data_IF_335268962875
#
_entry.id   IF_335268962875
#
_cell.length_a   1.000
_cell.length_b   1.000
_cell.length_c   1.000
_cell.angle_alpha   90.00
_cell.angle_beta   90.00
_cell.angle_gamma   90.00
#
_symmetry.space_group_name_H-M   'P 1'
#
loop_
_entity.id
_entity.type
_entity.pdbx_description
1 polymer ?
#
# COMPACT_ATOMS: atom_id res chain seq x y z
N UNK A 1 -0.18 17.48 -19.27
CA UNK A 1 -0.21 18.19 -17.95
C UNK A 1 -1.98 17.48 -17.15
N UNK A 2 -3.13 17.52 -17.79
CA UNK A 2 -3.94 17.28 -17.13
C UNK A 2 -3.76 15.98 -15.85
N UNK A 3 -3.27 14.99 -16.83
CA UNK A 3 -2.94 13.28 -16.40
C UNK A 3 -2.69 13.30 -14.63
N UNK A 4 -1.75 14.34 -14.91
CA UNK A 4 -0.80 14.71 -13.20
C UNK A 4 -1.39 15.05 -12.45
N UNK A 5 -2.69 15.76 -12.41
CA UNK A 5 -3.15 16.98 -11.58
C UNK A 5 -4.43 15.57 -11.17
N UNK A 6 -4.99 14.63 -11.83
CA UNK A 6 -5.88 13.57 -11.47
C UNK A 6 -5.30 12.81 -10.68
N UNK A 7 -3.96 12.36 -11.43
CA UNK A 7 -3.17 11.26 -9.81
C UNK A 7 -3.02 12.27 -8.50
N UNK A 8 -2.44 13.52 -8.16
CA UNK A 8 -2.52 14.25 -7.20
C UNK A 8 -3.93 14.22 -6.51
N UNK A 9 -5.19 14.50 -7.55
CA UNK A 9 -6.33 14.91 -6.98
C UNK A 9 -6.53 13.15 -5.95
N UNK A 10 -6.63 12.20 -6.93
CA UNK A 10 -6.93 10.88 -6.05
C UNK A 10 -5.79 10.48 -4.99
N UNK A 11 -4.61 10.60 -5.25
CA UNK A 11 -3.64 10.43 -3.95
C UNK A 11 -4.57 11.00 -2.82
N UNK A 12 -4.71 12.62 -2.64
CA UNK A 12 -5.07 13.50 -1.78
C UNK A 12 -6.53 12.73 -1.26
N UNK A 13 -7.02 12.23 -2.00
CA UNK A 13 -8.56 11.50 -1.93
C UNK A 13 -8.38 10.48 -1.16
N UNK A 14 -7.64 9.53 -1.65
CA UNK A 14 -7.26 8.56 -0.64
C UNK A 14 -6.50 8.83 0.47
N UNK A 15 -5.75 9.18 0.74
CA UNK A 15 -5.26 10.01 1.78
C UNK A 15 -6.20 10.33 2.59
N UNK A 16 -7.12 10.96 2.68
CA UNK A 16 -8.01 11.41 3.38
C UNK A 16 -9.09 10.48 3.32
N UNK A 17 -9.25 9.84 2.43
CA UNK A 17 -10.54 8.43 2.98
C UNK A 17 -9.34 7.54 4.00
N UNK A 18 -8.45 7.34 3.92
CA UNK A 18 -7.30 6.75 4.88
C UNK A 18 -7.15 7.43 6.26
N UNK A 19 -7.59 8.69 6.17
CA UNK A 19 -7.61 9.70 7.39
C UNK A 19 -8.68 9.40 8.66
N UNK A 20 -9.68 9.03 7.52
CA UNK A 20 -11.12 8.97 8.19
C UNK A 20 -11.48 7.61 8.76
N UNK A 21 -10.37 7.04 7.85
CA UNK A 21 -10.81 5.40 8.26
C UNK A 21 -9.75 4.54 9.39
N UNK A 22 -8.74 5.67 10.19
CA UNK A 22 -8.03 5.70 10.94
C UNK A 22 -8.63 6.27 12.44
N UNK A 23 -9.65 7.39 12.21
CA UNK A 23 -10.46 8.12 12.80
C UNK A 23 -12.06 7.30 13.44
N UNK A 24 -12.07 6.93 12.63
CA UNK A 24 -13.48 5.68 12.79
C UNK A 24 -12.91 4.76 13.28
N UNK A 25 -11.68 3.99 13.25
CA UNK A 25 -11.08 2.70 14.28
C UNK A 25 -11.20 3.30 15.47
N UNK A 26 -10.44 4.76 15.73
CA UNK A 26 -10.28 5.13 17.02
C UNK A 26 -11.80 5.03 17.56
N UNK A 27 -12.53 5.71 17.21
CA UNK A 27 -13.71 5.77 17.68
C UNK A 27 -14.43 4.31 18.06
N UNK A 28 -14.27 3.43 16.83
CA UNK A 28 -15.37 1.73 17.37
C UNK A 28 -14.23 0.98 18.50
N UNK A 29 -13.04 1.60 18.82
CA UNK A 29 -12.35 1.40 19.91
C UNK A 29 -13.24 1.63 20.83
N UNK A 30 -13.15 3.39 21.05
CA UNK A 30 -13.21 3.69 21.94
C UNK A 30 -14.93 3.30 22.67
N UNK A 31 -15.77 3.40 21.60
CA UNK A 31 -16.94 3.13 21.98
C UNK A 31 -17.31 1.35 22.27
N UNK A 32 -16.33 0.50 22.07
CA UNK A 32 -16.91 -0.69 22.07
C UNK A 32 -17.89 -1.50 20.71
N UNK A 33 -17.86 -0.66 19.98
CA UNK A 33 -18.95 -1.03 18.74
C UNK A 33 -18.59 -2.01 18.06
N UNK A 34 -18.64 -3.13 18.11
CA UNK A 34 -18.37 -4.58 16.99
C UNK A 34 -18.80 -4.39 15.94
N UNK A 35 -20.00 -3.68 16.04
CA UNK A 35 -20.63 -3.11 14.11
C UNK A 35 -19.94 -2.54 13.07
N UNK A 36 -19.21 -1.32 14.40
CA UNK A 36 -18.48 -0.30 13.56
C UNK A 36 -16.87 -0.80 13.08
N UNK A 37 -16.43 -1.91 14.08
CA UNK A 37 -15.34 -2.40 13.50
C UNK A 37 -15.26 -3.26 12.20
N UNK A 38 -16.21 -3.80 12.21
CA UNK A 38 -16.48 -4.73 10.86
C UNK A 38 -17.02 -4.12 10.18
N UNK A 39 -17.15 -2.51 9.94
CA UNK A 39 -17.43 -1.71 8.73
C UNK A 39 -16.17 -1.26 8.43
N UNK A 40 -15.28 -0.77 9.35
CA UNK A 40 -14.17 -0.28 9.20
C UNK A 40 -13.03 -1.40 8.82
N UNK A 41 -13.11 -2.54 8.89
CA UNK A 41 -12.37 -3.62 8.57
C UNK A 41 -12.80 -3.45 6.67
N UNK A 42 -13.88 -3.54 6.64
CA UNK A 42 -14.08 -3.51 4.85
C UNK A 42 -13.80 -2.28 4.07
N UNK A 43 -13.89 -1.42 4.96
CA UNK A 43 -13.20 0.34 4.31
C UNK A 43 -11.58 0.07 4.09
N UNK A 44 -10.93 -0.59 5.14
CA UNK A 44 -9.80 -0.29 4.69
C UNK A 44 -8.92 -1.56 3.84
N UNK A 45 -9.97 -2.76 4.04
CA UNK A 45 -9.83 -3.91 2.40
C UNK A 45 -9.83 -3.04 1.62
N UNK A 46 -10.69 -2.14 1.58
CA UNK A 46 -10.98 -1.47 0.33
C UNK A 46 -10.08 -0.29 -0.20
N UNK A 47 -9.28 -0.10 0.75
CA UNK A 47 -8.66 1.12 0.73
C UNK A 47 -7.15 0.27 -0.02
N UNK A 48 -7.40 -0.88 0.74
CA UNK A 48 -5.78 -1.53 0.28
C UNK A 48 -5.98 -1.88 -1.16
N UNK A 49 -7.31 -2.57 -1.82
CA UNK A 49 -7.36 -2.98 -2.91
C UNK A 49 -7.20 -1.65 -3.74
N UNK A 50 -7.74 -0.68 -3.90
CA UNK A 50 -7.95 0.21 -4.55
C UNK A 50 -7.10 1.53 -4.54
N UNK A 51 -7.16 2.11 -3.11
CA UNK A 51 -6.40 2.97 -2.92
C UNK A 51 -4.63 2.76 -2.60
N UNK A 52 -4.04 1.47 -2.54
CA UNK A 52 -3.01 1.19 -2.15
C UNK A 52 -1.94 1.61 -3.31
N UNK A 53 -2.51 1.65 -4.83
CA UNK A 53 -1.53 2.01 -6.10
C UNK A 53 -1.35 3.61 -5.75
N UNK A 54 -2.24 4.44 -5.48
CA UNK A 54 -2.15 6.14 -5.30
C UNK A 54 -1.35 6.30 -4.19
N UNK A 55 -1.68 5.73 -2.95
CA UNK A 55 -0.83 5.71 -1.47
C UNK A 55 0.43 5.26 -1.27
N UNK A 56 0.87 3.98 -1.68
CA UNK A 56 2.37 3.46 -1.64
C UNK A 56 2.73 2.85 -2.86
N UNK A 57 2.41 3.25 -4.31
CA UNK A 57 2.74 2.90 -5.42
C UNK A 57 4.24 2.75 -5.93
N UNK A 58 4.54 4.57 -5.54
CA UNK A 58 6.41 4.81 -5.70
C UNK A 58 6.92 4.16 -5.30
N UNK A 59 6.43 3.63 -3.81
CA UNK A 59 7.52 3.19 -2.47
C UNK A 59 6.94 1.29 -2.83
N UNK A 60 6.53 1.27 -3.12
CA UNK A 60 5.83 -0.60 -3.70
C UNK A 60 7.00 -0.96 -4.46
N UNK A 61 7.05 0.33 -5.84
CA UNK A 61 7.80 -0.19 -6.70
C UNK A 61 9.48 0.19 -6.22
N UNK A 62 10.06 1.14 -5.38
CA UNK A 62 11.09 1.25 -5.20
C UNK A 62 11.09 -0.30 -4.41
N UNK A 63 10.55 -1.06 -3.40
CA UNK A 63 10.71 -2.41 -2.93
C UNK A 63 10.73 -3.47 -3.91
N UNK A 64 9.90 -3.05 -5.07
CA UNK A 64 10.42 -4.62 -5.77
C UNK A 64 11.40 -4.46 -6.70
N UNK A 65 11.31 -2.84 -6.95
CA UNK A 65 12.98 -2.84 -7.45
C UNK A 65 14.10 -3.89 -6.92
N UNK A 66 14.11 -3.33 -5.40
CA UNK A 66 15.66 -3.58 -4.62
C UNK A 66 15.36 -5.46 -4.44
N UNK A 67 13.91 -5.63 -4.41
CA UNK A 67 13.94 -7.04 -4.39
C UNK A 67 14.66 -8.29 -5.60
N UNK A 68 14.38 -7.51 -6.81
CA UNK A 68 14.92 -7.58 -8.25
C UNK A 68 16.13 -7.85 -8.38
N UNK A 69 16.42 -6.77 -7.69
CA UNK A 69 18.59 -6.81 -7.94
C UNK A 69 18.83 -7.95 -6.91
N UNK A 70 19.00 -8.09 -5.72
CA UNK A 70 19.05 -8.57 -4.96
C UNK A 70 18.42 -10.11 -5.60
N UNK A 71 17.85 -11.00 -5.86
CA UNK A 71 17.47 -11.99 -6.83
C UNK A 71 18.45 -12.22 -8.13
N UNK A 72 18.38 -11.20 -8.25
CA UNK A 72 19.92 -11.40 -9.93
C UNK A 72 20.81 -11.56 -9.12
N UNK A 73 21.81 -10.43 -8.39
CA UNK A 73 22.73 -10.87 -7.32
C UNK A 73 22.77 -12.81 -6.94
N UNK A 74 21.63 -13.51 -6.68
CA UNK A 74 21.69 -14.69 -5.67
C UNK A 74 22.38 -15.49 -7.28
N UNK A 75 21.16 -15.40 -8.08
CA UNK A 75 21.08 -16.11 -9.19
C UNK A 75 22.88 -15.83 -9.99
N UNK A 76 23.34 -14.81 -9.90
CA UNK A 76 24.68 -15.00 -10.81
C UNK A 76 26.04 -15.71 -9.62
N UNK A 77 25.65 -15.14 -8.37
CA UNK A 77 26.80 -15.83 -7.82
C UNK A 77 26.55 -17.41 -7.59
N UNK A 78 25.28 -17.90 -8.07
CA UNK A 78 24.67 -19.75 -7.94
C UNK A 78 25.52 -19.80 -8.85
N UNK A 79 25.25 -19.09 -10.40
CA UNK A 79 25.73 -19.20 -11.63
C UNK A 79 27.41 -19.31 -11.21
N UNK A 80 28.05 -19.05 -11.26
CA UNK A 80 29.40 -18.98 -10.65
C UNK A 80 30.09 -19.66 -10.04
N UNK A 81 29.29 -20.06 -8.89
CA UNK A 81 29.73 -21.31 -8.13
C UNK A 81 29.28 -22.75 -8.49
N UNK A 82 28.58 -22.70 -9.79
CA UNK A 82 27.99 -23.81 -10.64
C UNK A 82 28.78 -24.24 -11.69
N UNK A 83 29.99 -23.32 -12.43
CA UNK A 83 30.79 -23.35 -13.03
C UNK A 83 32.61 -23.66 -12.48
N UNK A 84 32.49 -23.83 -11.58
CA UNK A 84 33.71 -23.86 -10.77
C UNK A 84 33.73 -25.05 -9.82
#
# INVERSE_FOLDING_TARGET
MEKNRDYKLKRIFWSFLLFIDVLLFIESIATQTIWIMVVVMVISEFINFKGNKYLFGEFDARRKKKRELRRQEYLKQRALNSNK
#
